data_IF_282677052857
#
_entry.id   IF_282677052857
#
_cell.length_a   1.000
_cell.length_b   1.000
_cell.length_c   1.000
_cell.angle_alpha   90.00
_cell.angle_beta   90.00
_cell.angle_gamma   90.00
#
_symmetry.space_group_name_H-M   'P 1'
#
loop_
_entity.id
_entity.type
_entity.pdbx_description
1 polymer ?
#
# COMPACT_ATOMS: atom_id res chain seq x y z
N UNK A 1 -0.12 -23.75 -1.66
CA UNK A 1 -0.46 -22.31 -1.74
C UNK A 1 0.92 -21.47 -3.05
N UNK A 2 0.76 -20.49 -3.80
CA UNK A 2 1.73 -19.38 -3.60
C UNK A 2 1.88 -18.20 -2.59
N UNK A 3 3.11 -17.59 -3.07
CA UNK A 3 3.89 -17.03 -2.08
C UNK A 3 2.44 -15.17 -2.52
N UNK A 4 1.58 -15.02 -0.61
CA UNK A 4 1.16 -13.50 -0.89
C UNK A 4 1.72 -12.51 -1.62
N UNK A 5 1.69 -11.61 -2.41
CA UNK A 5 2.47 -10.54 -2.82
C UNK A 5 2.00 -9.20 -2.76
N UNK A 6 2.84 -7.90 -2.41
CA UNK A 6 1.98 -6.63 -2.38
C UNK A 6 1.45 -5.93 -3.47
N UNK A 7 -0.04 -5.79 -3.93
CA UNK A 7 -0.11 -5.70 -4.86
C UNK A 7 0.27 -4.03 -5.41
N UNK A 8 0.48 -3.42 -6.67
CA UNK A 8 0.54 -2.17 -7.19
C UNK A 8 -0.64 -1.57 -7.01
N UNK A 9 -0.25 -0.05 -6.38
CA UNK A 9 -1.45 1.18 -6.29
C UNK A 9 -1.73 1.06 -8.22
N UNK A 10 -3.35 1.30 -7.95
CA UNK A 10 -3.83 1.80 -9.59
C UNK A 10 -4.05 3.09 -9.85
N UNK A 11 -3.40 3.72 -9.07
CA UNK A 11 -3.44 5.26 -9.33
C UNK A 11 -2.00 5.89 -8.45
N UNK A 12 -1.92 7.39 -8.37
CA UNK A 12 -0.71 7.43 -7.40
C UNK A 12 -1.26 8.20 -6.82
N UNK A 13 -0.14 8.46 -5.32
CA UNK A 13 -0.23 8.52 -4.06
C UNK A 13 -0.82 9.44 -3.62
N UNK A 14 -0.91 11.02 -4.65
CA UNK A 14 -1.60 12.11 -4.36
C UNK A 14 -2.97 12.27 -5.10
N UNK A 15 -3.72 10.52 -5.70
CA UNK A 15 -4.67 11.11 -6.70
C UNK A 15 -5.55 10.89 -6.08
N UNK A 16 -6.20 11.15 -4.35
CA UNK A 16 -6.38 11.20 -3.11
C UNK A 16 -6.51 12.33 -2.78
N UNK A 17 -5.60 13.86 -3.45
CA UNK A 17 -6.02 14.55 -2.68
C UNK A 17 -6.95 15.83 -2.65
N UNK A 18 -7.43 16.83 -2.14
CA UNK A 18 -6.67 17.21 -0.70
C UNK A 18 -7.17 16.31 0.68
N UNK A 19 -8.28 15.44 0.26
CA UNK A 19 -8.81 14.42 0.81
C UNK A 19 -7.95 13.03 2.02
N UNK A 20 -6.94 12.92 1.11
CA UNK A 20 -6.17 11.94 1.66
C UNK A 20 -4.69 12.53 0.85
N UNK A 21 -3.31 13.13 2.02
CA UNK A 21 -2.39 13.21 1.48
C UNK A 21 -1.63 12.23 1.13
N UNK A 22 -0.66 12.50 0.18
CA UNK A 22 -0.08 11.34 -0.66
C UNK A 22 0.97 10.26 0.24
N UNK A 23 1.59 11.39 1.75
CA UNK A 23 2.29 10.61 2.21
C UNK A 23 1.51 9.52 3.47
N UNK A 24 0.32 10.06 4.03
CA UNK A 24 -0.33 8.62 4.30
C UNK A 24 -0.42 7.35 3.40
N UNK A 25 -0.91 7.81 2.26
CA UNK A 25 -0.94 6.58 1.32
C UNK A 25 0.41 5.87 1.12
N UNK A 26 1.18 6.60 0.72
CA UNK A 26 2.73 6.39 0.68
C UNK A 26 2.76 5.37 1.96
N UNK A 27 3.05 5.76 3.21
CA UNK A 27 3.04 4.85 4.34
C UNK A 27 2.29 3.77 4.80
N UNK A 28 0.87 4.16 3.71
CA UNK A 28 0.31 2.70 4.54
C UNK A 28 0.37 1.75 3.00
N UNK A 29 0.75 1.74 1.91
CA UNK A 29 0.83 1.00 0.98
C UNK A 29 2.24 0.30 1.91
N UNK A 30 3.55 0.86 1.29
CA UNK A 30 5.08 0.06 1.34
C UNK A 30 5.40 -0.11 3.07
N UNK A 31 4.32 0.37 4.04
CA UNK A 31 5.17 -0.17 5.47
C UNK A 31 3.67 -0.99 5.58
N UNK A 32 2.62 -0.46 6.02
CA UNK A 32 1.37 -1.40 6.56
C UNK A 32 0.85 -2.61 5.82
N UNK A 33 0.36 -2.46 5.00
CA UNK A 33 0.36 -3.11 3.78
C UNK A 33 1.29 -4.58 3.55
N UNK A 34 2.63 -3.86 3.34
CA UNK A 34 3.73 -4.95 3.19
C UNK A 34 3.82 -5.42 4.68
N UNK A 35 3.70 -4.97 5.57
CA UNK A 35 3.77 -6.03 6.59
C UNK A 35 2.72 -7.06 7.18
N UNK A 36 1.52 -6.84 6.62
CA UNK A 36 0.73 -7.95 6.60
C UNK A 36 0.72 -8.80 5.62
N UNK A 37 1.31 -8.34 4.19
CA UNK A 37 1.69 -9.32 3.38
C UNK A 37 2.82 -10.43 3.58
N UNK A 38 3.48 -9.92 4.17
CA UNK A 38 5.19 -10.54 4.52
C UNK A 38 5.06 -11.64 5.70
N UNK A 39 4.03 -11.04 6.89
CA UNK A 39 2.97 -11.71 8.00
C UNK A 39 2.63 -13.09 7.33
N UNK A 40 2.01 -12.87 6.31
CA UNK A 40 0.82 -14.00 5.57
C UNK A 40 1.68 -15.05 4.73
N UNK A 41 3.20 -15.00 4.49
CA UNK A 41 3.77 -15.61 3.86
C UNK A 41 4.60 -16.62 4.89
#
# INVERSE_FOLDING_TARGET
>A
MGKYTLPEMSYAYDALEPHIDAKTMEIHHTKHHQKYTDGMN
#
